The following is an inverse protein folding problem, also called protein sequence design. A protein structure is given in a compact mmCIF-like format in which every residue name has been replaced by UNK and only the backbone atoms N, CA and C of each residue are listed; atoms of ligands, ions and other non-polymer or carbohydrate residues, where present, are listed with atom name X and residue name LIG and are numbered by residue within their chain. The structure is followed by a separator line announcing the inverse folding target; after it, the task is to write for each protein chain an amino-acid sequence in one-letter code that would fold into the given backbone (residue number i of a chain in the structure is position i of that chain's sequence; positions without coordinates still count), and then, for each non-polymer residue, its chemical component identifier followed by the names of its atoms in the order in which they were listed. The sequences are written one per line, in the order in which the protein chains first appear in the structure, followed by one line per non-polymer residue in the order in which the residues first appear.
data_IF_219826288532
#
_entry.id   IF_219826288532
#
_cell.length_a   1.000
_cell.length_b   1.000
_cell.length_c   1.000
_cell.angle_alpha   90.00
_cell.angle_beta   90.00
_cell.angle_gamma   90.00
#
_symmetry.space_group_name_H-M   'P 1'
#
loop_
_entity.id
_entity.type
_entity.pdbx_description
1 polymer ?
#
# COMPACT_ATOMS: atom_id res chain seq x y z
N UNK A 1 -2.04 -5.23 21.67
CA UNK A 1 -2.61 -4.11 21.26
C UNK A 1 -3.00 -4.17 19.97
N UNK A 2 -4.04 -4.01 19.47
CA UNK A 2 -4.09 -3.90 17.49
C UNK A 2 -3.67 -2.14 17.09
N UNK A 3 -2.52 -2.61 16.04
CA UNK A 3 -2.68 -1.07 15.81
C UNK A 3 -3.16 -1.38 14.26
N UNK A 4 -3.69 -0.23 13.48
CA UNK A 4 -4.09 -0.09 12.09
C UNK A 4 -3.19 1.29 11.56
N UNK A 5 -2.38 0.83 10.69
CA UNK A 5 -1.54 1.74 9.89
C UNK A 5 -1.99 2.70 9.06
N UNK A 6 -1.34 3.38 8.38
CA UNK A 6 -2.10 4.10 7.00
C UNK A 6 -1.24 3.54 5.68
N UNK A 7 -0.16 3.17 6.01
CA UNK A 7 0.98 3.05 4.88
C UNK A 7 1.93 1.69 5.47
N UNK A 8 2.20 0.92 4.39
CA UNK A 8 2.99 0.00 4.87
C UNK A 8 4.70 0.10 5.54
N UNK A 9 5.23 1.12 5.56
CA UNK A 9 6.24 1.67 5.96
C UNK A 9 6.17 1.10 7.44
N UNK A 10 4.82 2.16 8.35
CA UNK A 10 4.35 1.70 9.57
C UNK A 10 4.76 0.37 10.28
N UNK A 11 3.99 -0.85 9.22
CA UNK A 11 3.65 -1.83 9.70
C UNK A 11 4.78 -2.65 9.21
N UNK A 12 6.35 -2.18 8.60
CA UNK A 12 7.24 -3.05 8.88
C UNK A 12 7.95 -2.21 9.79
N UNK A 13 8.01 -1.44 10.35
CA UNK A 13 7.98 -0.57 11.48
C UNK A 13 7.44 -0.93 13.12
N UNK A 14 7.08 -2.41 12.93
CA UNK A 14 5.98 -3.59 14.16
C UNK A 14 4.43 -3.11 14.02
N UNK A 15 4.16 -1.78 13.44
CA UNK A 15 2.66 -2.37 13.69
C UNK A 15 2.07 -3.48 12.68
N UNK A 16 0.93 -3.64 12.76
CA UNK A 16 -0.09 -5.39 12.81
C UNK A 16 -0.18 -5.10 11.40
N UNK A 17 -0.79 -4.03 10.94
CA UNK A 17 -1.80 -4.58 9.63
C UNK A 17 -1.99 -3.06 9.16
N UNK A 18 -1.78 -3.20 7.70
CA UNK A 18 -2.55 -1.10 6.89
C UNK A 18 -3.65 -2.18 5.41
N UNK A 19 -4.51 -1.62 5.18
CA UNK A 19 -4.71 -1.58 3.79
C UNK A 19 -4.32 0.14 2.95
N UNK A 20 -3.52 0.09 2.81
CA UNK A 20 -2.63 1.44 2.67
C UNK A 20 -2.26 1.45 1.60
N UNK A 21 -1.84 3.05 1.49
CA UNK A 21 -1.06 3.48 0.18
C UNK A 21 0.67 2.44 0.14
N UNK A 22 0.25 2.05 -0.92
CA UNK A 22 1.76 1.42 -1.86
C UNK A 22 2.27 2.61 -2.62
N UNK A 23 3.34 2.83 -2.09
CA UNK A 23 4.28 4.05 -2.73
C UNK A 23 5.18 3.58 -4.29
N UNK A 24 5.07 2.30 -4.62
CA UNK A 24 5.05 1.31 -5.98
C UNK A 24 4.34 1.88 -6.48
N UNK A 25 3.02 1.32 -6.16
CA UNK A 25 1.60 1.34 -7.22
C UNK A 25 1.32 2.97 -7.36
N UNK A 26 1.76 3.77 -6.54
CA UNK A 26 1.86 5.30 -6.74
C UNK A 26 2.71 6.13 -7.62
N UNK A 27 3.75 5.32 -7.47
CA UNK A 27 5.26 5.68 -8.18
C UNK A 27 4.86 5.21 -9.95
N UNK A 28 4.25 3.78 -10.22
CA UNK A 28 3.44 3.29 -11.53
C UNK A 28 2.18 4.35 -12.06
N UNK A 29 1.84 4.48 -11.48
CA UNK A 29 0.29 5.65 -11.68
C UNK A 29 0.86 7.20 -12.31
N UNK A 30 2.01 7.21 -11.53
CA UNK A 30 2.77 8.86 -12.01
C UNK A 30 3.45 8.59 -13.12
N UNK A 31 4.20 7.43 -12.93
CA UNK A 31 4.36 7.07 -14.58
C UNK A 31 3.98 7.48 -15.97
N UNK A 32 3.02 6.29 -15.65
CA UNK A 32 1.57 6.45 -16.90
C UNK A 32 1.57 8.02 -16.70
N UNK A 33 0.92 8.82 -15.75
CA UNK A 33 0.72 10.42 -15.82
C UNK A 33 1.65 11.01 -16.69
N UNK A 34 2.97 10.68 -16.53
CA UNK A 34 4.47 11.57 -17.00
C UNK A 34 4.24 10.72 -18.71
N UNK A 35 4.03 9.87 -19.02
CA UNK A 35 3.64 9.26 -20.28
C UNK A 35 2.60 10.23 -21.16
N UNK A 36 2.03 10.05 -20.44
CA UNK A 36 0.50 11.58 -21.25
C UNK A 36 0.95 12.73 -21.33
N UNK A 37 2.39 13.26 -20.30
CA UNK A 37 2.33 14.68 -21.03
C UNK A 37 3.39 14.25 -21.74
N UNK A 38 4.81 13.42 -21.90
CA UNK A 38 5.59 13.47 -22.48
C UNK A 38 6.00 12.68 -23.42
N UNK A 39 5.19 11.82 -23.49
CA UNK A 39 4.72 10.74 -25.06
C UNK A 39 3.63 11.33 -26.14
N UNK A 40 2.54 11.46 -25.32
CA UNK A 40 1.17 11.52 -25.63
C UNK A 40 0.84 13.20 -26.19
N UNK A 41 1.72 14.28 -25.45
CA UNK A 41 1.74 15.37 -25.76
C UNK A 41 0.69 16.16 -25.07
N UNK A 42 -0.49 15.32 -24.30
CA UNK A 42 -1.24 15.92 -23.36
C UNK A 42 -1.04 17.38 -22.80
N UNK A 43 -2.19 18.66 -22.61
CA UNK A 43 -1.71 19.62 -21.91
C UNK A 43 -1.79 19.21 -20.39
N UNK A 44 -0.61 19.53 -20.05
CA UNK A 44 -0.26 19.42 -18.15
C UNK A 44 -2.33 19.74 -17.68
N UNK A 45 -2.47 21.55 -17.98
CA UNK A 45 -3.63 22.16 -16.98
C UNK A 45 -5.12 20.96 -17.25
N UNK A 46 -4.75 20.09 -18.29
CA UNK A 46 -6.10 19.34 -18.30
C UNK A 46 -6.22 17.64 -17.35
N UNK A 47 -5.03 17.60 -16.65
CA UNK A 47 -4.53 16.23 -15.73
C UNK A 47 -5.11 17.05 -14.32
N UNK A 48 -6.03 15.69 -14.17
CA UNK A 48 -6.39 16.30 -12.81
C UNK A 48 -5.26 15.60 -11.70
N UNK A 49 -5.14 16.04 -10.77
CA UNK A 49 -4.56 15.58 -10.02
C UNK A 49 -5.12 14.31 -9.52
N UNK A 50 -3.98 12.92 -9.56
CA UNK A 50 -3.97 12.16 -8.94
C UNK A 50 -4.40 11.51 -7.93
N UNK A 51 -5.60 10.71 -7.53
CA UNK A 51 -6.01 9.96 -6.22
C UNK A 51 -5.22 8.93 -6.26
N UNK A 52 -4.48 7.95 -5.14
CA UNK A 52 -4.07 6.48 -5.11
C UNK A 52 -5.07 5.74 -5.79
N UNK A 53 -5.20 4.86 -7.09
CA UNK A 53 -6.03 4.18 -7.59
C UNK A 53 -6.10 2.68 -6.58
N UNK A 54 -5.16 2.06 -5.80
CA UNK A 54 -5.01 1.15 -5.92
C UNK A 54 -4.60 1.22 -4.34
N UNK A 55 -4.94 0.37 -3.09
CA UNK A 55 -4.22 -0.04 -1.91
C UNK A 55 -3.62 -1.60 -1.67
N UNK A 56 -2.66 -1.57 -0.74
CA UNK A 56 -2.63 -2.85 -0.43
C UNK A 56 -2.50 -3.02 1.03
N UNK A 57 -2.73 -4.57 1.30
CA UNK A 57 -3.39 -5.14 2.47
C UNK A 57 -1.72 -5.59 3.22
N UNK A 58 -1.31 -5.35 3.78
CA UNK A 58 0.46 -5.73 4.17
C UNK A 58 0.32 -6.02 5.87
N UNK A 59 0.47 -7.10 6.43
CA UNK A 59 0.54 -7.48 7.48
C UNK A 59 2.40 -7.99 8.09
N UNK A 60 2.39 -7.71 9.23
CA UNK A 60 3.67 -8.08 9.92
C UNK A 60 3.58 -9.19 11.00
N UNK A 61 3.69 -9.77 10.33
CA UNK A 61 3.77 -11.85 10.95
C UNK A 61 4.11 -11.97 12.26
N UNK A 62 5.30 -10.76 12.71
CA UNK A 62 5.80 -11.26 14.17
C UNK A 62 4.74 -10.76 14.99
N UNK A 63 4.00 -9.52 14.72
CA UNK A 63 3.59 -8.70 15.27
C UNK A 63 2.05 -9.61 15.43
N UNK A 64 1.74 -9.76 14.46
CA UNK A 64 0.10 -10.75 14.40
C UNK A 64 0.09 -12.59 15.57
N UNK A 65 2.21 -12.65 15.11
CA UNK A 65 2.01 -14.13 16.10
C UNK A 65 2.18 -13.76 18.12
N UNK A 66 3.14 -12.33 18.30
CA UNK A 66 3.16 -11.80 19.15
C UNK A 66 1.50 -11.50 20.17
N UNK A 67 0.80 -11.48 19.25
CA UNK A 67 -0.36 -11.04 19.58
C UNK A 67 -1.76 -12.17 19.83
N UNK A 68 -0.76 -13.22 19.15
CA UNK A 68 -1.91 -14.47 19.71
C UNK A 68 -3.13 -14.60 17.82
N UNK A 69 -2.87 -13.73 16.90
CA UNK A 69 -4.13 -14.00 16.15
C UNK A 69 -3.75 -15.37 14.87
N UNK A 70 -4.67 -15.36 14.23
CA UNK A 70 -4.54 -16.38 13.76
C UNK A 70 -4.20 -16.28 11.86
N UNK A 71 -3.62 -16.58 11.76
CA UNK A 71 -3.04 -16.35 10.35
C UNK A 71 -3.67 -16.21 9.15
N UNK A 72 -4.81 -17.54 9.49
CA UNK A 72 -5.82 -18.03 8.44
C UNK A 72 -7.27 -16.70 8.36
N UNK A 73 -6.88 -16.03 9.12
CA UNK A 73 -8.18 -14.82 8.91
C UNK A 73 -8.34 -14.32 7.52
N UNK A 74 -9.10 -14.17 6.95
CA UNK A 74 -9.53 -13.39 5.58
C UNK A 74 -9.17 -12.86 5.19
N UNK A 75 -8.81 -11.62 6.19
CA UNK A 75 -8.19 -10.61 5.86
C UNK A 75 -6.51 -10.61 5.56
N UNK A 76 -5.99 -11.67 5.63
CA UNK A 76 -5.01 -11.96 5.45
C UNK A 76 -4.31 -12.80 4.26
N UNK A 77 -5.49 -13.21 3.26
CA UNK A 77 -5.48 -14.25 2.59
C UNK A 77 -4.38 -13.71 1.58
N UNK A 78 -4.75 -12.26 0.63
CA UNK A 78 -4.28 -11.93 -0.23
C UNK A 78 -2.99 -10.97 0.48
N UNK A 79 -2.83 -10.75 1.46
CA UNK A 79 -1.90 -9.80 2.12
C UNK A 79 -0.14 -9.71 1.75
N UNK A 80 0.41 -8.73 1.44
CA UNK A 80 1.64 -8.98 1.48
C UNK A 80 1.76 -9.21 3.37
N UNK A 81 2.68 -10.07 3.10
CA UNK A 81 3.58 -10.55 4.44
C UNK A 81 5.09 -10.63 4.91
N UNK A 82 5.30 -9.58 6.04
CA UNK A 82 6.30 -9.03 6.31
C UNK A 82 6.76 -9.49 8.03
N UNK A 83 8.09 -9.50 7.93
CA UNK A 83 9.03 -10.12 8.62
C UNK A 83 9.73 -9.40 9.86
N UNK A 84 9.37 -8.49 10.03
CA UNK A 84 10.18 -7.33 11.01
C UNK A 84 9.71 -7.17 12.33
#
# INVERSE_FOLDING_TARGET
MITISAEETQVRGGLLVTNGLSYYELGKQTATMAKEILADKKDISTIPVGLAEKTITTVNQKTLEALGLDQNLPLFKDAIKVNE
#
